data_IF_817208076393
#
_entry.id   IF_817208076393
#
_cell.length_a   1.000
_cell.length_b   1.000
_cell.length_c   1.000
_cell.angle_alpha   90.00
_cell.angle_beta   90.00
_cell.angle_gamma   90.00
#
_symmetry.space_group_name_H-M   'P 1'
#
loop_
_entity.id
_entity.type
_entity.pdbx_description
1 polymer ?
#
# COMPACT_ATOMS: atom_id res chain seq x y z
N UNK A 1 6.85 12.90 -12.96
CA UNK A 1 7.93 12.88 -11.49
C UNK A 1 7.17 11.63 -10.95
N UNK A 2 8.96 11.06 -10.66
CA UNK A 2 9.07 9.35 -9.82
C UNK A 2 8.50 9.64 -7.90
N UNK A 3 7.40 8.82 -7.71
CA UNK A 3 6.92 9.07 -6.67
C UNK A 3 7.72 7.92 -5.67
N UNK A 4 8.07 8.01 -4.85
CA UNK A 4 8.46 6.11 -3.66
C UNK A 4 7.02 6.38 -2.83
N UNK A 5 6.42 5.09 -3.31
CA UNK A 5 5.38 5.13 -2.50
C UNK A 5 5.21 3.45 -1.32
N UNK A 6 4.94 3.39 -0.24
CA UNK A 6 5.26 2.30 0.78
C UNK A 6 3.94 2.63 0.89
N UNK A 7 3.15 1.32 1.14
CA UNK A 7 1.96 0.63 1.88
C UNK A 7 2.04 -0.39 3.08
N UNK A 8 1.63 -0.22 4.26
CA UNK A 8 1.70 -0.67 5.33
C UNK A 8 0.60 -1.14 5.93
N UNK A 9 0.22 -1.88 6.79
CA UNK A 9 -1.05 -2.49 7.50
C UNK A 9 -0.79 -1.04 8.42
N UNK A 10 -2.39 -0.69 8.89
CA UNK A 10 -2.65 0.23 9.78
C UNK A 10 -2.57 -0.71 11.12
N UNK A 11 -2.66 -2.15 11.15
CA UNK A 11 -2.75 -3.02 12.92
C UNK A 11 -2.25 -3.60 12.61
N UNK A 12 -1.88 -4.52 13.57
CA UNK A 12 -1.29 -6.07 13.23
C UNK A 12 -2.72 -6.62 13.03
N UNK A 13 -2.77 -7.11 12.15
CA UNK A 13 -3.50 -8.17 11.57
C UNK A 13 -3.84 -8.90 12.66
N UNK A 14 -5.08 -8.67 13.53
CA UNK A 14 -5.94 -9.86 14.56
C UNK A 14 -6.03 -10.87 14.12
N UNK A 15 -5.58 -11.70 13.38
CA UNK A 15 -5.84 -12.96 12.61
C UNK A 15 -4.35 -13.74 12.55
N UNK A 16 -4.59 -15.06 13.25
CA UNK A 16 -3.16 -15.72 13.59
C UNK A 16 -2.41 -16.32 12.40
N UNK A 17 -2.35 -15.53 11.33
CA UNK A 17 -1.38 -15.29 9.77
C UNK A 17 -0.19 -14.68 10.35
N UNK A 18 0.65 -14.88 9.51
CA UNK A 18 2.24 -13.86 9.94
C UNK A 18 2.26 -12.48 9.96
N UNK A 19 2.41 -12.05 11.13
CA UNK A 19 2.38 -10.71 11.95
C UNK A 19 3.34 -9.70 10.63
N UNK A 20 2.90 -9.12 9.84
CA UNK A 20 3.69 -8.38 8.74
C UNK A 20 3.58 -6.73 9.30
N UNK A 21 4.21 -6.75 10.37
CA UNK A 21 4.23 -5.49 10.92
C UNK A 21 5.38 -4.96 10.66
N UNK A 22 5.61 -4.87 8.68
CA UNK A 22 6.39 -5.15 7.88
C UNK A 22 6.33 -4.89 6.42
N UNK A 23 6.31 -3.27 5.91
CA UNK A 23 6.20 -2.97 4.83
C UNK A 23 5.40 -3.79 4.05
N UNK A 24 4.09 -3.89 3.48
CA UNK A 24 3.57 -4.71 2.56
C UNK A 24 3.76 -4.33 0.73
N UNK A 25 3.98 -3.37 0.55
CA UNK A 25 4.72 -3.03 -0.50
C UNK A 25 5.67 -1.43 -1.18
N UNK A 26 6.50 -1.68 -1.71
CA UNK A 26 7.54 -0.63 -1.89
C UNK A 26 7.12 -0.46 -3.79
N UNK A 27 6.66 0.73 -3.91
CA UNK A 27 6.56 1.16 -5.38
C UNK A 27 6.91 2.23 -5.84
N UNK A 28 8.06 2.35 -7.07
CA UNK A 28 8.14 3.73 -7.79
C UNK A 28 7.34 3.87 -8.32
N UNK A 29 6.26 4.89 -8.65
CA UNK A 29 5.06 5.52 -9.78
C UNK A 29 6.11 6.50 -10.05
N UNK A 30 5.60 6.33 -11.28
CA UNK A 30 5.40 7.94 -12.15
C UNK A 30 4.03 8.53 -12.29
N UNK A 31 3.82 9.75 -11.33
CA UNK A 31 2.61 10.65 -11.97
C UNK A 31 2.75 11.61 -11.59
N UNK A 32 1.64 12.73 -11.82
CA UNK A 32 1.63 14.02 -11.83
C UNK A 32 1.42 14.54 -10.55
N UNK A 33 0.97 14.03 -9.26
CA UNK A 33 1.24 14.54 -7.90
C UNK A 33 1.51 13.02 -7.07
N UNK A 34 1.48 13.60 -5.90
CA UNK A 34 1.41 12.69 -4.80
C UNK A 34 0.20 11.71 -4.31
N UNK A 35 -0.85 12.86 -4.51
CA UNK A 35 -2.62 11.85 -4.56
C UNK A 35 -2.74 10.91 -5.81
N UNK A 36 -2.39 11.21 -7.02
CA UNK A 36 -2.06 10.31 -7.75
C UNK A 36 -1.35 9.19 -7.76
N UNK A 37 0.04 9.31 -7.75
CA UNK A 37 1.15 8.31 -7.16
C UNK A 37 0.40 7.18 -6.30
N UNK A 38 -0.42 7.83 -4.85
CA UNK A 38 -0.88 6.98 -3.89
C UNK A 38 -2.10 6.19 -4.18
N UNK A 39 -3.06 6.49 -5.47
CA UNK A 39 -3.97 5.96 -5.66
C UNK A 39 -3.82 5.11 -6.64
N UNK A 40 -2.83 4.98 -7.78
CA UNK A 40 -1.60 4.24 -8.41
C UNK A 40 -1.07 3.43 -8.32
N UNK A 41 -0.39 3.12 -6.80
CA UNK A 41 0.40 2.45 -6.03
C UNK A 41 -0.73 1.73 -5.30
N UNK A 42 -1.78 2.18 -4.84
CA UNK A 42 -2.45 1.36 -3.86
C UNK A 42 -3.50 0.50 -4.88
N UNK A 43 -3.55 0.85 -5.67
CA UNK A 43 -4.60 0.04 -6.95
C UNK A 43 -3.80 -1.01 -7.43
N UNK A 44 -2.34 -0.88 -7.97
CA UNK A 44 -1.61 -2.21 -8.04
C UNK A 44 -1.28 -3.09 -6.93
N UNK A 45 -1.44 -2.40 -6.02
CA UNK A 45 -1.16 -3.42 -4.49
C UNK A 45 -2.80 -4.35 -4.62
N UNK A 46 -3.54 -4.14 -4.86
CA UNK A 46 -4.58 -4.78 -4.31
C UNK A 46 -4.82 -5.59 -5.91
N UNK A 47 -4.55 -5.67 -7.04
CA UNK A 47 -4.47 -6.08 -8.09
C UNK A 47 -3.05 -7.25 -7.97
N UNK A 48 -1.89 -7.22 -7.32
CA UNK A 48 -1.17 -8.13 -7.31
C UNK A 48 -1.44 -9.18 -5.58
N UNK A 49 -2.06 -8.61 -4.83
CA UNK A 49 -2.41 -8.80 -3.63
C UNK A 49 -3.96 -9.36 -3.46
N UNK A 50 -4.48 -10.05 -3.82
CA UNK A 50 -6.17 -10.41 -4.28
C UNK A 50 -6.64 -11.06 -3.09
N UNK A 51 -5.77 -11.30 -1.97
CA UNK A 51 -6.27 -12.15 -0.61
C UNK A 51 -5.95 -10.90 0.46
N UNK A 52 -5.53 -9.86 0.68
CA UNK A 52 -5.72 -8.53 1.34
C UNK A 52 -6.59 -7.90 0.95
N UNK A 53 -7.35 -7.39 2.55
CA UNK A 53 -8.46 -6.44 2.02
C UNK A 53 -8.44 -5.05 1.10
N UNK A 54 -9.39 -5.01 0.68
CA UNK A 54 -9.24 -3.36 -0.63
C UNK A 54 -9.69 -2.50 0.00
N UNK A 55 -10.02 -2.46 1.68
CA UNK A 55 -10.49 -1.06 1.94
C UNK A 55 -9.37 -0.91 2.00
N UNK A 56 -8.89 0.75 1.74
CA UNK A 56 -7.90 1.41 1.84
C UNK A 56 -7.48 1.76 3.22
N UNK A 57 -8.36 2.03 4.25
CA UNK A 57 -8.47 2.39 5.62
C UNK A 57 -7.77 1.60 6.26
N UNK A 58 -7.59 0.24 5.75
CA UNK A 58 -6.86 -0.97 6.67
C UNK A 58 -5.12 -1.04 6.40
N UNK A 59 -4.88 0.33 5.78
CA UNK A 59 -3.68 0.75 5.33
C UNK A 59 -3.12 2.07 5.19
N UNK A 60 -1.93 2.18 5.37
CA UNK A 60 -0.86 3.61 5.38
C UNK A 60 -0.48 3.58 4.25
N UNK A 61 -0.78 4.29 3.39
CA UNK A 61 0.20 4.38 2.14
C UNK A 61 0.80 6.13 2.35
N UNK A 62 2.40 6.03 2.32
CA UNK A 62 2.61 7.03 2.71
C UNK A 62 3.88 6.99 1.38
N UNK A 63 3.66 8.55 0.67
CA UNK A 63 4.56 8.60 -0.41
C UNK A 63 5.22 9.98 -0.11
N UNK A 64 6.77 9.79 -0.95
CA UNK A 64 7.85 10.88 -0.82
C UNK A 64 8.36 10.82 -2.22
#
# INVERSE_FOLDING_TARGET
MIYKVLITSVEPSINDTPNFSGLLADYEIEASSVIEAGNLAFTRFCQEKPHHSLNRDDYVVSVS
#
